data_IF_376891836613
#
_entry.id   IF_376891836613
#
_cell.length_a   1.000
_cell.length_b   1.000
_cell.length_c   1.000
_cell.angle_alpha   90.00
_cell.angle_beta   90.00
_cell.angle_gamma   90.00
#
_symmetry.space_group_name_H-M   'P 1'
#
loop_
_entity.id
_entity.type
_entity.pdbx_description
1 polymer ?
#
# COMPACT_ATOMS: atom_id res chain seq x y z
N UNK A 1 10.74 29.61 6.03
CA UNK A 1 10.92 28.99 5.17
C UNK A 1 12.12 27.83 5.39
N UNK A 2 12.36 27.26 6.18
CA UNK A 2 12.84 25.46 6.12
C UNK A 2 11.89 24.72 6.76
N UNK A 3 11.27 23.54 6.10
CA UNK A 3 10.11 22.41 6.65
C UNK A 3 11.43 21.65 6.88
N UNK A 4 11.48 20.48 8.01
CA UNK A 4 12.10 19.79 8.22
C UNK A 4 11.90 18.59 7.43
N UNK A 5 12.56 17.74 7.05
CA UNK A 5 12.54 16.77 6.67
C UNK A 5 11.29 15.53 7.46
N UNK A 6 9.92 14.71 7.29
CA UNK A 6 9.60 13.79 7.44
C UNK A 6 10.10 12.70 7.19
N UNK A 7 11.03 12.13 7.68
CA UNK A 7 11.59 10.77 7.79
C UNK A 7 11.31 9.53 8.30
N UNK A 8 9.66 9.58 8.44
CA UNK A 8 8.79 8.52 8.12
C UNK A 8 8.32 7.98 7.08
N UNK A 9 8.34 9.21 6.01
CA UNK A 9 7.60 9.48 4.58
C UNK A 9 8.78 9.34 3.81
N UNK A 10 9.97 8.34 4.46
CA UNK A 10 11.01 8.58 3.03
C UNK A 10 10.88 7.30 2.17
N UNK A 11 10.88 7.39 0.78
CA UNK A 11 10.87 5.84 0.49
C UNK A 11 11.65 5.13 -0.13
N UNK A 12 11.76 3.91 0.11
CA UNK A 12 13.12 2.73 -0.59
C UNK A 12 12.49 2.16 -2.01
N UNK A 13 13.16 2.27 -3.10
CA UNK A 13 13.11 1.48 -3.94
C UNK A 13 14.40 1.16 -4.88
N UNK A 14 13.33 -0.18 -5.69
CA UNK A 14 14.65 -1.00 -6.06
C UNK A 14 13.83 -1.72 -7.26
N UNK A 15 14.88 -1.12 -8.21
CA UNK A 15 14.90 -1.53 -9.95
C UNK A 15 14.91 -2.64 -10.33
N UNK A 16 14.77 -3.43 -9.76
CA UNK A 16 14.28 -4.95 -10.23
C UNK A 16 13.33 -5.45 -10.96
N UNK A 17 12.85 -6.48 -11.84
CA UNK A 17 11.91 -7.24 -11.89
C UNK A 17 11.20 -8.38 -11.47
N UNK A 18 10.10 -8.00 -10.75
CA UNK A 18 9.34 -7.37 -10.74
C UNK A 18 10.22 -6.37 -9.69
N UNK A 19 9.43 -4.71 -9.57
CA UNK A 19 10.19 -3.73 -8.66
C UNK A 19 9.86 -3.85 -7.07
N UNK A 20 10.37 -3.29 -6.26
CA UNK A 20 9.85 -3.51 -4.84
C UNK A 20 10.30 -2.43 -4.25
N UNK A 21 9.21 -1.42 -4.11
CA UNK A 21 8.96 -0.08 -2.87
C UNK A 21 8.03 -0.27 -1.59
N UNK A 22 8.58 0.63 -0.87
CA UNK A 22 8.36 0.44 0.23
C UNK A 22 8.49 2.22 0.93
N UNK A 23 7.55 1.89 1.76
CA UNK A 23 7.15 3.75 2.87
C UNK A 23 6.63 3.44 3.78
N UNK A 24 7.45 3.81 5.14
CA UNK A 24 7.01 3.71 6.30
C UNK A 24 7.73 2.35 7.20
N UNK A 25 6.76 1.73 8.64
CA UNK A 25 7.38 1.01 9.29
C UNK A 25 7.07 -0.67 8.67
N UNK A 26 8.01 -1.53 8.64
CA UNK A 26 7.83 -2.85 8.54
C UNK A 26 7.23 -3.38 9.48
N UNK A 27 6.05 -4.93 9.49
CA UNK A 27 5.96 -5.49 10.26
C UNK A 27 6.30 -5.25 11.86
N UNK A 28 8.14 -6.05 11.53
CA UNK A 28 8.76 -6.22 12.67
C UNK A 28 9.38 -4.47 13.49
N UNK A 29 9.15 -3.62 12.62
CA UNK A 29 8.98 -2.61 13.38
C UNK A 29 7.98 -2.03 14.06
N UNK A 30 7.05 -2.02 13.50
CA UNK A 30 5.48 -2.13 14.09
C UNK A 30 5.76 -3.19 15.53
N UNK A 31 5.38 -4.13 15.36
CA UNK A 31 5.89 -4.96 16.79
C UNK A 31 6.79 -4.53 17.73
N UNK A 32 8.16 -4.00 16.90
CA UNK A 32 9.39 -3.48 18.28
C UNK A 32 8.89 -2.58 19.03
N UNK A 33 7.48 -1.56 18.10
CA UNK A 33 7.37 -0.48 18.86
C UNK A 33 5.90 -0.71 19.99
N UNK A 34 5.78 -1.64 19.66
CA UNK A 34 4.36 -2.22 20.73
C UNK A 34 3.19 -1.56 20.01
N UNK A 35 3.15 -1.85 19.03
CA UNK A 35 1.67 -0.93 18.20
C UNK A 35 0.93 -2.10 17.82
N UNK A 36 -0.15 -2.08 18.20
CA UNK A 36 -1.10 -3.47 17.50
C UNK A 36 -1.50 -3.15 15.98
N UNK A 37 -1.49 -3.81 15.32
CA UNK A 37 -1.16 -3.74 13.59
C UNK A 37 -2.07 -4.72 13.28
N UNK A 38 -2.96 -4.48 12.14
CA UNK A 38 -3.65 -5.36 10.72
C UNK A 38 -2.53 -5.11 9.70
N UNK A 39 -2.37 -6.26 9.00
CA UNK A 39 -1.94 -5.94 7.92
C UNK A 39 -2.80 -6.94 6.58
N UNK A 40 -3.30 -5.49 5.59
CA UNK A 40 -3.87 -6.01 4.34
C UNK A 40 -2.74 -6.54 3.08
N UNK A 41 -3.48 -7.11 2.29
CA UNK A 41 -2.77 -7.57 0.93
C UNK A 41 -3.50 -7.29 0.10
N UNK A 42 -2.84 -7.42 -1.20
CA UNK A 42 -3.96 -7.34 -2.15
C UNK A 42 -2.55 -8.09 -3.46
N UNK A 43 -3.02 -9.01 -4.33
CA UNK A 43 -2.31 -9.48 -4.95
C UNK A 43 -2.02 -8.79 -6.76
N UNK A 44 -1.54 -8.26 -7.13
CA UNK A 44 -1.38 -7.91 -8.93
C UNK A 44 -2.14 -8.72 -10.18
N UNK A 45 -2.13 -10.27 -9.40
CA UNK A 45 -2.95 -11.54 -10.16
C UNK A 45 -4.59 -10.99 -10.58
N UNK A 46 -4.92 -10.73 -9.13
CA UNK A 46 -6.32 -10.47 -9.42
C UNK A 46 -7.10 -8.54 -9.83
N UNK A 47 -5.87 -7.92 -10.23
CA UNK A 47 -5.69 -6.78 -10.74
C UNK A 47 -5.87 -6.99 -12.27
N UNK A 48 -6.69 -6.11 -13.11
CA UNK A 48 -6.98 -6.36 -14.57
C UNK A 48 -5.76 -5.66 -15.63
N UNK A 49 -5.72 -4.27 -14.74
CA UNK A 49 -4.29 -3.96 -15.78
C UNK A 49 -3.01 -4.66 -15.36
N UNK A 50 -2.42 -5.51 -14.35
CA UNK A 50 -1.37 -6.18 -14.32
C UNK A 50 -1.59 -7.04 -15.02
N UNK A 51 -2.64 -7.58 -14.99
CA UNK A 51 -3.36 -8.94 -16.13
C UNK A 51 -3.10 -8.32 -17.63
N UNK A 52 -3.14 -6.86 -18.28
CA UNK A 52 -3.35 -6.37 -19.36
C UNK A 52 -1.77 -6.07 -19.83
N UNK A 53 -1.11 -6.34 -18.44
CA UNK A 53 0.33 -5.61 -18.91
C UNK A 53 1.55 -6.94 -18.65
N UNK A 54 0.54 -8.33 -19.05
CA UNK A 54 1.53 -9.83 -18.63
C UNK A 54 2.40 -9.72 -17.39
N UNK A 55 1.69 -8.98 -16.05
CA UNK A 55 3.01 -8.82 -15.23
C UNK A 55 1.98 -8.95 -14.02
N UNK A 56 1.32 -10.24 -13.82
CA UNK A 56 0.48 -10.49 -12.43
C UNK A 56 1.48 -10.60 -10.99
N UNK A 57 2.37 -10.96 -11.12
CA UNK A 57 3.50 -11.04 -10.28
C UNK A 57 3.78 -9.91 -9.27
N UNK A 58 3.68 -10.55 -7.89
CA UNK A 58 3.49 -9.89 -6.70
C UNK A 58 2.25 -9.22 -6.16
N UNK A 59 2.45 -8.19 -5.02
CA UNK A 59 1.41 -7.58 -3.99
C UNK A 59 2.04 -6.33 -3.55
N UNK A 60 0.49 -5.61 -3.48
CA UNK A 60 0.29 -4.52 -2.51
C UNK A 60 0.37 -5.09 -1.03
N UNK A 61 1.08 -4.27 -0.09
CA UNK A 61 0.90 -4.79 1.47
C UNK A 61 0.72 -3.37 1.89
N UNK A 62 -0.36 -3.43 2.74
CA UNK A 62 -0.60 -2.40 3.96
C UNK A 62 -0.73 -3.00 5.10
N UNK A 63 0.30 -2.03 6.09
CA UNK A 63 0.11 -1.95 7.77
C UNK A 63 -0.59 -0.72 8.20
N UNK A 64 -1.67 -1.13 9.01
CA UNK A 64 -2.36 -0.10 9.72
C UNK A 64 -2.85 -0.39 11.11
N UNK A 65 -2.73 0.73 11.72
CA UNK A 65 -2.82 0.89 13.12
C UNK A 65 -4.21 0.47 13.59
N UNK A 66 -4.52 -0.70 14.72
CA UNK A 66 -6.22 -0.87 15.26
C UNK A 66 -5.61 -0.20 16.47
N UNK A 67 -7.01 0.17 16.59
CA UNK A 67 -8.96 0.47 15.85
C UNK A 67 -8.78 1.09 14.75
N UNK A 68 -7.32 2.18 15.00
CA UNK A 68 -7.57 3.89 14.41
C UNK A 68 -7.32 3.50 12.48
N UNK A 69 -7.19 2.38 12.38
CA UNK A 69 -7.02 2.46 10.77
C UNK A 69 -5.71 3.08 10.02
N UNK A 70 -5.16 3.81 10.79
CA UNK A 70 -4.15 5.05 10.55
C UNK A 70 -2.64 4.21 9.77
N UNK A 71 -2.53 4.59 8.57
CA UNK A 71 -1.48 3.89 7.83
C UNK A 71 -0.15 4.02 8.90
N UNK A 72 0.71 2.75 8.85
CA UNK A 72 1.99 2.78 9.15
C UNK A 72 2.93 2.07 7.92
N UNK A 73 2.30 1.98 7.47
CA UNK A 73 3.38 0.91 5.90
C UNK A 73 3.10 0.98 5.28
N UNK A 74 3.29 1.54 3.73
CA UNK A 74 2.66 0.20 2.77
C UNK A 74 4.23 -0.18 1.70
N UNK A 75 3.96 -1.42 1.61
CA UNK A 75 4.63 -2.21 0.60
C UNK A 75 4.61 -2.84 -0.70
N UNK A 76 5.24 -2.81 -1.53
CA UNK A 76 5.26 -3.27 -3.07
C UNK A 76 6.24 -3.75 -3.45
N UNK A 77 5.19 -5.03 -4.24
CA UNK A 77 6.27 -5.72 -5.29
C UNK A 77 5.68 -6.31 -6.19
N UNK A 78 5.97 -5.79 -7.58
CA UNK A 78 5.41 -5.84 -8.66
C UNK A 78 5.47 -4.83 -9.47
N UNK A 79 4.80 -4.76 -10.59
CA UNK A 79 4.90 -3.21 -11.88
C UNK A 79 4.74 -2.56 -10.96
N UNK A 80 5.97 -1.30 -11.83
CA UNK A 80 5.52 0.18 -11.83
C UNK A 80 5.44 0.48 -9.99
N UNK A 81 6.16 -0.26 -9.60
CA UNK A 81 6.13 -0.46 -7.62
C UNK A 81 6.62 0.80 -7.54
N UNK A 82 7.83 1.54 -7.94
CA UNK A 82 8.66 2.52 -7.57
C UNK A 82 8.09 3.94 -8.22
N UNK A 83 6.32 3.73 -8.81
CA UNK A 83 5.83 4.85 -9.27
C UNK A 83 4.96 4.85 -8.27
N UNK A 84 4.17 3.76 -8.20
CA UNK A 84 2.93 3.92 -6.92
C UNK A 84 3.13 3.73 -5.90
N UNK A 85 4.21 3.86 -5.74
CA UNK A 85 4.49 3.95 -4.48
C UNK A 85 4.47 5.50 -3.84
N UNK A 86 4.62 6.41 -4.26
CA UNK A 86 4.25 8.13 -4.31
C UNK A 86 2.85 8.63 -4.08
N UNK A 87 1.88 7.58 -4.13
CA UNK A 87 0.83 7.47 -3.01
C UNK A 87 0.70 7.23 -2.03
N UNK A 88 1.55 6.50 -1.74
CA UNK A 88 1.70 5.48 0.20
C UNK A 88 2.31 6.46 0.29
N UNK A 89 3.56 7.51 0.23
CA UNK A 89 4.37 8.69 0.87
C UNK A 89 3.59 9.65 0.96
N UNK A 90 2.66 9.96 0.36
CA UNK A 90 1.77 11.04 0.45
C UNK A 90 0.87 10.89 1.31
N UNK A 91 -0.08 10.01 1.41
CA UNK A 91 -0.82 9.36 2.43
C UNK A 91 -0.06 8.90 3.82
N UNK A 92 0.45 8.75 3.97
CA UNK A 92 1.46 8.54 5.36
C UNK A 92 2.08 9.69 5.65
N UNK A 93 2.38 10.59 5.09
CA UNK A 93 3.04 12.05 5.16
C UNK A 93 1.56 12.61 6.12
N UNK A 94 0.41 12.29 5.55
CA UNK A 94 -0.76 13.24 5.46
C UNK A 94 -1.21 12.86 6.91
N UNK A 95 -0.97 11.69 7.39
CA UNK A 95 -1.51 10.79 8.88
C UNK A 95 -2.78 10.08 8.14
N UNK A 96 -3.04 9.63 6.79
CA UNK A 96 -3.97 9.21 6.24
C UNK A 96 -4.46 7.45 7.01
N UNK A 97 -5.69 7.35 6.16
CA UNK A 97 -6.50 6.07 7.29
C UNK A 97 -6.74 5.02 6.36
N UNK A 98 -6.77 4.16 6.46
CA UNK A 98 -7.19 2.88 4.94
C UNK A 98 -8.86 3.35 4.54
N UNK A 99 -8.85 4.09 5.76
CA UNK A 99 -10.76 4.39 4.89
C UNK A 99 -10.45 5.87 3.93
N UNK A 100 -9.63 6.42 4.26
CA UNK A 100 -9.09 7.66 3.20
C UNK A 100 -8.73 6.89 1.66
N UNK A 101 -7.97 6.13 1.75
CA UNK A 101 -7.57 5.26 0.62
C UNK A 101 -8.44 4.09 -0.17
N UNK A 102 -9.30 3.10 0.77
CA UNK A 102 -10.60 2.98 0.33
C UNK A 102 -11.30 4.02 -0.37
N UNK A 103 -11.91 5.04 0.42
CA UNK A 103 -12.83 6.13 -0.08
C UNK A 103 -12.32 6.79 -1.30
N UNK A 104 -10.83 6.87 -1.79
CA UNK A 104 -10.11 7.60 -3.00
C UNK A 104 -10.95 7.06 -3.95
N UNK A 105 -11.36 7.31 -5.03
CA UNK A 105 -11.42 7.29 -6.14
C UNK A 105 -9.75 7.05 -7.55
N UNK A 106 -9.69 5.63 -7.64
CA UNK A 106 -8.43 5.18 -8.22
C UNK A 106 -9.38 5.04 -10.03
N UNK A 107 -8.17 5.90 -10.55
CA UNK A 107 -8.69 5.39 -12.17
C UNK A 107 -8.51 3.94 -12.59
N UNK A 108 -9.87 3.66 -13.00
CA UNK A 108 -10.11 2.39 -13.74
C UNK A 108 -9.34 1.92 -15.14
N UNK A 109 -8.98 1.29 -15.75
CA UNK A 109 -7.70 0.24 -15.02
C UNK A 109 -6.46 0.77 -14.76
N UNK A 110 -6.07 0.84 -13.44
CA UNK A 110 -4.79 1.01 -13.20
C UNK A 110 -3.98 0.30 -12.20
N UNK A 111 -2.72 0.11 -11.85
CA UNK A 111 -1.99 -0.60 -10.61
C UNK A 111 -2.25 0.08 -9.75
N UNK A 112 -2.61 1.62 -9.18
CA UNK A 112 -2.82 1.78 -8.37
C UNK A 112 -4.21 1.56 -7.42
N UNK A 113 -4.88 0.97 -8.36
CA UNK A 113 -6.20 0.52 -7.77
C UNK A 113 -5.87 -1.24 -6.72
N UNK A 114 -4.79 -1.35 -6.98
CA UNK A 114 -4.23 -2.67 -5.40
C UNK A 114 -4.52 -1.65 -4.56
N UNK A 115 -3.64 -0.40 -4.09
CA UNK A 115 -3.54 0.53 -2.94
C UNK A 115 -5.29 0.01 -2.43
N UNK A 116 -6.32 0.99 -3.32
CA UNK A 116 -7.48 0.67 -3.24
C UNK A 116 -7.92 -0.63 -2.27
N UNK A 117 -7.73 -1.61 -3.21
CA UNK A 117 -8.26 -3.38 -2.77
C UNK A 117 -7.71 -3.74 -1.31
N UNK A 118 -6.29 -2.93 -1.49
CA UNK A 118 -5.73 -3.57 -0.52
C UNK A 118 -6.30 -2.65 1.32
N UNK A 119 -6.66 -1.60 1.05
CA UNK A 119 -7.52 -0.52 1.74
C UNK A 119 -8.78 -1.23 2.16
N UNK A 120 -9.42 -1.22 1.15
CA UNK A 120 -10.68 -2.65 1.49
C UNK A 120 -10.09 -3.84 2.09
N UNK A 121 -9.51 -4.11 1.99
CA UNK A 121 -9.14 -5.46 3.08
C UNK A 121 -8.66 -5.21 4.04
N UNK A 122 -8.01 -4.20 4.69
CA UNK A 122 -8.26 -4.18 6.02
C UNK A 122 -9.83 -3.48 6.66
N UNK A 123 -10.84 -2.61 6.06
CA UNK A 123 -11.82 -2.01 6.65
C UNK A 123 -13.02 -3.68 6.44
N UNK A 124 -13.05 -4.87 5.58
CA UNK A 124 -13.88 -5.69 5.01
C UNK A 124 -13.00 -6.59 4.10
N UNK A 125 -13.66 -6.16 3.31
CA UNK A 125 -13.08 -6.63 2.29
C UNK A 125 -12.69 -6.85 0.81
N UNK A 126 -11.42 -7.18 -0.15
CA UNK A 126 -11.27 -6.66 -1.28
C UNK A 126 -12.75 -7.03 -2.51
N UNK A 127 -13.02 -6.17 -3.46
CA UNK A 127 -13.56 -6.42 -4.08
C UNK A 127 -13.64 -7.25 -5.38
N UNK A 128 -12.67 -7.49 -5.60
CA UNK A 128 -11.65 -8.18 -6.31
C UNK A 128 -10.97 -9.37 -5.95
N UNK A 129 -11.22 -9.73 -5.02
CA UNK A 129 -10.94 -11.50 -4.52
C UNK A 129 -12.47 -12.17 -4.09
N UNK A 130 -12.03 -13.35 -3.96
CA UNK A 130 -13.47 -13.67 -3.87
C UNK A 130 -13.33 -14.28 -1.88
N UNK A 131 -14.66 -13.87 -1.67
CA UNK A 131 -15.14 -13.72 -0.30
C UNK A 131 -14.78 -15.40 -0.22
N UNK A 132 -14.28 -15.53 0.90
CA UNK A 132 -13.93 -16.96 2.03
C UNK A 132 -15.35 -17.08 2.52
#
# INVERSE_FOLDING_TARGET
GRRQADYRAVPTCVYTMPEIASVGLREEEARAQGVTYKVSRFPFSALARAQLLGQPLGLVKLICEEPSGRLLGVHILGPRANDIIGEGVLALRMGATAQDLAHTMHGHPNLSEAIYEAAWGFIDSPFHLRRL
#
